data_IF_512474485868
#
_entry.id   IF_512474485868
#
_cell.length_a   1.000
_cell.length_b   1.000
_cell.length_c   1.000
_cell.angle_alpha   90.00
_cell.angle_beta   90.00
_cell.angle_gamma   90.00
#
_symmetry.space_group_name_H-M   'P 1'
#
loop_
_entity.id
_entity.type
_entity.pdbx_description
1 polymer ?
#
# COMPACT_ATOMS: atom_id res chain seq x y z
N UNK A 1 18.65 -13.72 11.14
CA UNK A 1 17.54 -14.54 11.83
C UNK A 1 16.59 -15.02 13.33
N UNK A 2 17.68 -14.03 13.75
CA UNK A 2 17.44 -13.20 15.48
C UNK A 2 16.67 -12.35 15.51
N UNK A 3 16.67 -11.67 14.67
CA UNK A 3 16.19 -10.22 15.02
C UNK A 3 14.43 -10.42 14.77
N UNK A 4 14.45 -11.43 13.40
CA UNK A 4 12.71 -11.97 13.49
C UNK A 4 11.89 -11.95 14.22
N UNK A 5 12.77 -13.02 14.72
CA UNK A 5 12.01 -13.91 16.21
C UNK A 5 11.27 -12.93 17.17
N UNK A 6 12.73 -12.04 17.62
CA UNK A 6 12.13 -10.69 18.40
C UNK A 6 10.88 -9.93 18.05
N UNK A 7 11.02 -8.88 16.77
CA UNK A 7 10.37 -8.47 16.35
C UNK A 7 9.02 -8.94 16.13
N UNK A 8 8.95 -10.53 15.81
CA UNK A 8 7.50 -11.61 15.91
C UNK A 8 7.02 -11.61 17.57
N UNK A 9 7.70 -11.60 18.60
CA UNK A 9 7.45 -11.63 19.73
C UNK A 9 6.98 -10.34 20.36
N UNK A 10 7.50 -9.26 20.06
CA UNK A 10 7.00 -7.94 20.42
C UNK A 10 5.48 -8.06 19.52
N UNK A 11 5.74 -7.96 18.59
CA UNK A 11 4.26 -7.66 17.50
C UNK A 11 3.13 -8.45 18.65
N UNK A 12 3.38 -9.75 18.68
CA UNK A 12 2.59 -10.52 19.68
C UNK A 12 2.22 -10.38 20.72
N UNK A 13 3.27 -9.64 21.44
CA UNK A 13 2.72 -9.17 22.78
C UNK A 13 2.11 -7.83 22.53
N UNK A 14 2.14 -6.95 21.85
CA UNK A 14 1.01 -5.72 21.70
C UNK A 14 -0.50 -6.63 21.14
N UNK A 15 -0.60 -7.56 20.44
CA UNK A 15 -1.63 -8.27 19.87
C UNK A 15 -2.31 -8.54 21.09
N UNK A 16 -1.32 -9.13 22.38
CA UNK A 16 -1.43 -9.67 23.47
C UNK A 16 -2.25 -8.65 24.28
N UNK A 17 -1.53 -7.93 24.96
CA UNK A 17 -2.03 -6.23 25.38
C UNK A 17 -3.22 -5.67 24.88
N UNK A 18 -3.18 -5.51 23.50
CA UNK A 18 -4.55 -5.30 22.58
C UNK A 18 -5.89 -5.88 22.92
N UNK A 19 -5.87 -7.49 23.11
CA UNK A 19 -6.65 -8.10 23.36
C UNK A 19 -7.25 -7.97 24.71
N UNK A 20 -6.40 -7.72 25.93
CA UNK A 20 -6.39 -7.39 27.24
C UNK A 20 -7.50 -6.47 27.12
N UNK A 21 -6.58 -4.88 26.52
CA UNK A 21 -7.58 -3.79 26.69
C UNK A 21 -9.51 -4.08 26.06
N UNK A 22 -9.24 -4.79 25.06
CA UNK A 22 -10.57 -4.88 24.41
C UNK A 22 -11.57 -5.48 25.72
N UNK A 23 -10.86 -7.21 26.45
CA UNK A 23 -11.59 -7.41 26.90
C UNK A 23 -11.63 -6.47 28.63
N UNK A 24 -10.76 -5.71 28.64
CA UNK A 24 -11.16 -4.69 29.88
C UNK A 24 -12.37 -3.80 29.55
N UNK A 25 -12.46 -3.38 28.53
CA UNK A 25 -13.36 -2.31 27.86
C UNK A 25 -14.73 -3.11 27.88
N UNK A 26 -14.85 -4.25 27.34
CA UNK A 26 -15.80 -4.51 27.40
C UNK A 26 -16.35 -5.12 28.60
N UNK A 27 -15.72 -5.60 29.79
CA UNK A 27 -16.51 -5.62 31.04
C UNK A 27 -16.44 -4.51 31.76
N UNK A 28 -16.16 -3.29 31.71
CA UNK A 28 -16.46 -2.06 31.59
C UNK A 28 -17.48 -1.62 31.03
N UNK A 29 -17.79 -1.97 30.21
CA UNK A 29 -19.36 -1.88 29.08
C UNK A 29 -20.50 -2.60 29.77
N UNK A 30 -19.81 -3.52 29.77
CA UNK A 30 -20.89 -4.29 31.21
C UNK A 30 -21.66 -3.93 31.89
N UNK A 31 -20.72 -3.84 32.76
CA UNK A 31 -20.63 -2.97 33.98
C UNK A 31 -21.33 -1.61 34.08
N UNK A 32 -20.90 -0.70 33.58
CA UNK A 32 -21.90 0.30 33.03
C UNK A 32 -23.37 0.42 32.54
N UNK A 33 -23.27 -0.88 31.57
CA UNK A 33 -25.03 -1.49 31.67
C UNK A 33 -25.83 -1.98 32.76
N UNK A 34 -24.92 -2.40 33.24
CA UNK A 34 -25.94 -2.57 34.79
C UNK A 34 -26.10 -1.93 35.76
N UNK A 35 -25.17 -0.56 35.87
CA UNK A 35 -25.13 0.68 36.74
C UNK A 35 -26.48 1.60 36.16
N UNK A 36 -26.17 1.57 34.75
CA UNK A 36 -27.13 2.08 33.87
C UNK A 36 -29.02 1.13 34.34
N UNK A 37 -28.72 -0.19 34.01
CA UNK A 37 -30.17 -0.89 34.55
C UNK A 37 -30.51 -0.98 35.81
N UNK A 38 -29.51 -0.60 36.93
CA UNK A 38 -29.82 -0.07 38.27
C UNK A 38 -30.65 1.04 38.44
N UNK A 39 -29.97 2.13 37.70
CA UNK A 39 -30.12 3.41 37.78
C UNK A 39 -32.04 3.67 37.70
N UNK A 40 -32.06 3.18 36.26
CA UNK A 40 -33.54 3.06 35.64
C UNK A 40 -34.60 2.50 36.53
N UNK A 41 -34.05 0.96 36.98
CA UNK A 41 -35.11 0.56 38.33
C UNK A 41 -35.03 1.43 39.35
N UNK A 42 -34.67 2.30 40.18
CA UNK A 42 -34.44 2.94 40.95
C UNK A 42 -35.67 4.41 41.01
N UNK A 43 -35.37 4.59 39.35
CA UNK A 43 -35.98 5.67 39.03
C UNK A 43 -37.53 5.20 39.07
N UNK A 44 -38.16 3.95 38.52
CA UNK A 44 -39.41 3.47 37.85
C UNK A 44 -39.77 2.47 39.63
N UNK A 45 -38.95 2.75 41.15
CA UNK A 45 -39.35 2.52 42.05
C UNK A 45 -39.60 4.10 42.97
N UNK A 46 -38.79 5.17 42.48
CA UNK A 46 -39.67 6.43 43.02
C UNK A 46 -40.56 6.67 42.77
N UNK A 47 -41.21 6.52 40.83
CA UNK A 47 -42.67 6.89 40.27
C UNK A 47 -43.65 6.17 41.11
N UNK A 48 -43.52 4.43 41.75
CA UNK A 48 -44.69 4.42 41.99
C UNK A 48 -44.87 4.18 44.21
N UNK A 49 -43.99 5.23 44.41
CA UNK A 49 -44.07 5.58 45.81
C UNK A 49 -44.81 7.14 46.05
N UNK A 50 -45.03 7.97 45.48
CA UNK A 50 -46.37 8.91 45.06
C UNK A 50 -47.52 8.61 45.86
N UNK A 51 -47.76 7.69 46.33
CA UNK A 51 -49.21 7.54 47.23
C UNK A 51 -50.39 8.45 47.38
N UNK A 52 -51.32 8.83 46.88
CA UNK A 52 -52.28 9.65 46.63
C UNK A 52 -52.99 9.66 47.31
N UNK A 53 -52.86 9.17 48.36
CA UNK A 53 -53.73 9.58 49.71
C UNK A 53 -53.02 10.75 50.69
N UNK A 54 -52.27 11.80 50.40
CA UNK A 54 -52.20 12.91 50.65
C UNK A 54 -52.83 14.78 50.38
N UNK A 55 -53.57 14.12 49.26
CA UNK A 55 -54.10 15.24 48.60
C UNK A 55 -55.50 15.97 49.30
N UNK A 56 -56.09 14.81 50.00
CA UNK A 56 -57.19 14.93 50.98
C UNK A 56 -57.32 16.20 51.87
N UNK A 57 -56.05 15.52 52.81
CA UNK A 57 -55.50 16.58 54.01
C UNK A 57 -55.17 17.80 52.97
N UNK A 58 -54.44 18.24 52.13
CA UNK A 58 -53.61 19.48 51.69
C UNK A 58 -55.47 20.05 51.02
N UNK A 59 -56.50 19.87 50.54
CA UNK A 59 -57.09 20.56 50.00
C UNK A 59 -57.68 21.19 51.12
N UNK A 60 -57.66 20.49 52.71
CA UNK A 60 -58.51 21.79 53.77
C UNK A 60 -58.27 22.30 54.77
N UNK A 61 -56.52 22.34 54.05
CA UNK A 61 -55.79 23.70 54.63
C UNK A 61 -55.32 24.93 53.60
N UNK A 62 -55.94 24.51 52.73
CA UNK A 62 -55.49 24.93 51.11
C UNK A 62 -55.53 26.52 50.57
N UNK A 63 -56.30 27.17 51.21
CA UNK A 63 -57.10 28.86 50.37
C UNK A 63 -55.86 29.95 50.24
N UNK A 64 -55.14 29.79 51.31
CA UNK A 64 -54.22 30.78 51.96
C UNK A 64 -53.27 30.46 52.03
N UNK A 65 -52.64 29.05 52.29
CA UNK A 65 -51.18 29.01 51.43
C UNK A 65 -51.08 28.58 50.41
N UNK A 66 -52.16 28.46 49.91
CA UNK A 66 -52.01 27.76 48.33
C UNK A 66 -50.93 28.24 47.35
N UNK A 67 -51.17 29.57 47.42
CA UNK A 67 -50.68 30.91 46.55
C UNK A 67 -49.13 30.92 47.25
N UNK A 68 -48.60 30.91 48.16
CA UNK A 68 -47.27 31.06 48.33
C UNK A 68 -46.19 29.42 48.56
N UNK A 69 -47.02 28.14 48.62
CA UNK A 69 -46.89 27.16 48.40
C UNK A 69 -46.89 27.03 47.04
N UNK A 70 -47.42 27.41 46.07
CA UNK A 70 -47.51 27.07 44.69
C UNK A 70 -46.62 27.95 44.16
N UNK A 71 -45.70 28.90 44.27
CA UNK A 71 -44.47 29.37 44.29
C UNK A 71 -43.65 28.88 44.43
N UNK A 72 -43.60 27.83 45.66
CA UNK A 72 -42.38 27.17 46.31
C UNK A 72 -42.26 26.11 45.70
N UNK A 73 -43.28 25.48 45.02
CA UNK A 73 -43.25 24.35 44.44
C UNK A 73 -42.80 24.28 43.15
N UNK A 74 -43.62 25.56 42.55
CA UNK A 74 -43.09 25.47 41.03
C UNK A 74 -41.60 25.71 41.08
N UNK A 75 -41.13 26.22 41.80
CA UNK A 75 -39.03 26.89 41.84
C UNK A 75 -38.70 25.66 42.36
N UNK A 76 -39.18 24.85 42.93
CA UNK A 76 -38.93 23.73 43.64
C UNK A 76 -38.93 22.56 41.83
N UNK A 77 -40.07 22.31 41.56
CA UNK A 77 -40.42 21.55 40.51
C UNK A 77 -39.47 21.93 39.52
N UNK A 78 -39.28 23.18 39.14
CA UNK A 78 -38.63 24.26 38.11
C UNK A 78 -37.15 23.58 38.53
N UNK A 79 -36.74 23.93 39.41
CA UNK A 79 -34.99 23.38 39.66
C UNK A 79 -34.65 21.66 39.35
N UNK A 80 -35.90 21.08 40.30
CA UNK A 80 -35.90 19.48 39.87
C UNK A 80 -36.38 19.23 38.47
N UNK A 81 -37.03 19.58 37.69
CA UNK A 81 -36.57 20.01 36.09
C UNK A 81 -35.89 19.78 35.62
N UNK A 82 -35.04 21.49 35.43
CA UNK A 82 -34.40 21.64 34.88
C UNK A 82 -32.83 20.59 35.52
N UNK A 83 -32.69 19.89 36.49
CA UNK A 83 -31.71 18.90 36.81
C UNK A 83 -32.03 17.73 36.25
N UNK A 84 -33.28 16.98 35.98
CA UNK A 84 -33.80 16.09 35.44
C UNK A 84 -33.33 16.17 33.59
N UNK A 85 -33.97 17.14 33.32
CA UNK A 85 -33.35 17.73 31.50
C UNK A 85 -31.68 18.02 31.71
N UNK A 86 -31.34 17.90 32.47
CA UNK A 86 -29.61 17.99 32.57
C UNK A 86 -28.71 16.92 32.52
N UNK A 87 -29.76 16.07 33.70
CA UNK A 87 -29.44 14.85 33.45
C UNK A 87 -29.80 13.84 32.10
N UNK A 88 -30.98 13.92 31.91
CA UNK A 88 -31.25 13.25 30.31
C UNK A 88 -30.27 13.75 29.25
N UNK A 89 -30.13 14.86 29.28
CA UNK A 89 -28.96 15.40 27.96
C UNK A 89 -27.72 15.01 28.37
N UNK A 90 -27.04 14.76 29.37
CA UNK A 90 -25.83 13.56 30.08
C UNK A 90 -25.84 12.08 29.79
N UNK A 91 -27.19 11.77 29.97
CA UNK A 91 -27.42 10.59 29.57
C UNK A 91 -27.22 9.87 28.29
N UNK A 92 -28.06 10.99 27.24
CA UNK A 92 -28.11 10.54 25.90
C UNK A 92 -27.08 10.95 25.69
N UNK A 93 -25.66 12.14 26.05
CA UNK A 93 -24.38 12.11 25.29
C UNK A 93 -23.38 10.94 26.44
N UNK A 94 -24.00 10.31 27.06
CA UNK A 94 -22.66 9.10 27.77
C UNK A 94 -23.25 8.25 26.91
N UNK A 95 -24.69 7.94 26.35
CA UNK A 95 -24.91 6.92 25.50
C UNK A 95 -24.51 7.18 24.08
N UNK A 96 -24.07 8.17 23.47
CA UNK A 96 -23.78 8.40 22.15
C UNK A 96 -21.94 8.26 22.51
N UNK A 97 -21.32 8.32 23.40
CA UNK A 97 -20.08 8.36 23.68
C UNK A 97 -19.76 6.88 23.50
N UNK A 98 -20.51 5.89 24.42
CA UNK A 98 -20.79 4.40 24.30
C UNK A 98 -20.81 3.65 23.39
N UNK A 99 -21.81 4.02 22.31
CA UNK A 99 -22.31 3.32 21.42
C UNK A 99 -20.67 3.73 19.70
N UNK A 100 -20.14 4.80 20.15
CA UNK A 100 -19.41 5.30 19.20
C UNK A 100 -18.19 4.17 19.78
N UNK A 101 -17.76 4.50 20.73
CA UNK A 101 -16.50 3.56 21.85
C UNK A 101 -16.71 1.50 21.47
N UNK A 102 -18.13 1.39 21.81
CA UNK A 102 -18.78 0.09 21.51
C UNK A 102 -18.27 -0.61 19.86
N UNK A 103 -18.48 0.60 19.13
CA UNK A 103 -18.51 0.28 17.64
C UNK A 103 -16.80 0.54 17.63
N UNK A 104 -16.43 1.78 17.59
CA UNK A 104 -15.14 1.47 17.86
C UNK A 104 -13.69 0.66 18.56
N UNK A 105 -14.30 -0.22 19.30
CA UNK A 105 -14.21 -1.38 19.95
C UNK A 105 -13.98 -2.74 19.08
N UNK A 106 -15.49 -2.90 18.44
CA UNK A 106 -15.52 -3.98 17.17
C UNK A 106 -14.99 -4.05 15.92
N UNK A 107 -14.49 -2.34 15.81
CA UNK A 107 -13.86 -2.41 14.62
C UNK A 107 -12.34 -2.75 14.64
N UNK A 108 -11.74 -2.46 16.12
CA UNK A 108 -10.79 -2.88 16.55
C UNK A 108 -10.18 -4.46 16.50
N UNK A 109 -11.37 -5.02 17.19
CA UNK A 109 -11.42 -6.46 17.04
C UNK A 109 -11.47 -7.17 16.07
N UNK A 110 -12.07 -6.74 15.05
CA UNK A 110 -12.72 -7.35 13.49
C UNK A 110 -11.15 -7.01 12.58
N UNK A 111 -10.58 -5.89 12.79
CA UNK A 111 -9.41 -5.68 12.20
C UNK A 111 -8.14 -6.75 13.05
N UNK A 112 -7.77 -6.61 14.53
CA UNK A 112 -7.18 -7.64 15.21
C UNK A 112 -7.32 -8.94 14.34
N UNK A 113 -8.37 -9.42 14.18
CA UNK A 113 -8.79 -11.24 13.83
C UNK A 113 -8.29 -11.21 12.09
N UNK A 114 -8.42 -9.77 11.25
CA UNK A 114 -7.61 -10.13 10.08
C UNK A 114 -6.45 -10.36 10.13
N UNK A 115 -5.62 -9.36 10.92
CA UNK A 115 -4.28 -9.23 11.37
C UNK A 115 -3.70 -10.18 11.53
N UNK A 116 -4.23 -11.01 12.79
CA UNK A 116 -3.97 -12.57 12.85
C UNK A 116 -3.92 -13.37 11.91
N UNK A 117 -4.69 -13.58 10.68
CA UNK A 117 -4.77 -14.26 10.03
C UNK A 117 -3.63 -13.94 8.61
N UNK A 118 -3.65 -12.43 8.49
CA UNK A 118 -2.75 -12.29 8.04
C UNK A 118 -1.13 -12.56 8.34
N UNK A 119 -0.94 -12.35 9.74
CA UNK A 119 1.02 -12.58 10.21
C UNK A 119 0.37 -14.10 9.85
N UNK A 120 -0.36 -15.22 9.91
CA UNK A 120 -0.20 -16.41 9.57
C UNK A 120 0.30 -17.08 8.46
N UNK A 121 -0.13 -16.34 7.56
CA UNK A 121 0.25 -15.96 5.75
C UNK A 121 1.95 -15.41 5.92
N UNK A 122 2.46 -14.61 6.55
CA UNK A 122 3.34 -14.04 6.91
C UNK A 122 4.60 -15.18 7.41
N UNK A 123 3.84 -15.80 8.11
CA UNK A 123 4.87 -17.02 9.03
C UNK A 123 4.65 -18.15 8.60
N UNK A 124 3.83 -18.22 6.97
CA UNK A 124 3.90 -19.71 6.41
C UNK A 124 4.97 -19.46 5.11
N UNK A 125 5.32 -18.40 5.44
CA UNK A 125 6.07 -17.66 4.15
C UNK A 125 5.43 -17.53 2.69
N UNK A 126 4.07 -17.67 2.86
CA UNK A 126 3.47 -17.78 1.60
C UNK A 126 3.46 -16.35 0.84
N UNK A 127 4.69 -15.70 0.23
CA UNK A 127 5.09 -14.67 -0.28
C UNK A 127 3.83 -14.38 -1.08
N UNK A 128 3.28 -15.17 -2.42
CA UNK A 128 2.30 -14.73 -3.10
C UNK A 128 1.09 -13.98 -2.48
N UNK A 129 0.28 -14.87 -1.45
CA UNK A 129 -0.88 -14.27 -0.96
C UNK A 129 -0.77 -13.15 0.41
N UNK A 130 0.17 -12.84 0.89
CA UNK A 130 0.58 -11.73 1.35
C UNK A 130 0.84 -10.71 0.63
N UNK A 131 1.66 -10.93 -0.24
CA UNK A 131 1.48 -9.48 -1.05
C UNK A 131 0.07 -9.19 -2.49
N UNK A 132 -0.81 -10.16 -2.53
CA UNK A 132 -1.88 -10.21 -3.00
C UNK A 132 -2.84 -9.67 -1.74
N UNK A 133 -2.83 -9.84 -0.48
CA UNK A 133 -3.63 -9.86 0.58
C UNK A 133 -3.45 -8.12 0.62
N UNK A 134 -2.49 -7.54 1.21
CA UNK A 134 -1.97 -6.65 1.63
C UNK A 134 -2.40 -5.41 1.55
N UNK A 135 -3.23 -4.99 0.02
CA UNK A 135 -4.04 -3.69 -0.25
C UNK A 135 -5.60 -3.86 0.81
N UNK A 136 -5.97 -5.05 0.91
CA UNK A 136 -7.15 -5.29 1.62
C UNK A 136 -6.71 -5.17 3.28
N UNK A 137 -5.98 -5.52 3.52
CA UNK A 137 -5.46 -5.81 5.48
C UNK A 137 -4.76 -4.23 5.52
N UNK A 138 -4.35 -3.48 4.29
CA UNK A 138 -3.81 -1.95 4.85
C UNK A 138 -5.22 -0.88 4.93
N UNK A 139 -6.35 -1.05 4.66
CA UNK A 139 -7.47 -0.31 4.53
C UNK A 139 -8.02 -0.16 6.48
N UNK A 140 -7.45 -1.70 7.04
CA UNK A 140 -8.01 -1.97 8.30
C UNK A 140 -7.12 -1.24 9.64
N UNK A 141 -8.17 -1.19 10.75
CA UNK A 141 -7.78 -0.24 11.40
C UNK A 141 -6.95 -0.80 12.56
N UNK A 142 -5.56 -1.03 12.04
CA UNK A 142 -4.15 -1.44 12.31
C UNK A 142 -3.85 -0.52 13.30
N UNK A 143 -3.14 -1.28 14.66
CA UNK A 143 -2.06 -0.80 15.12
C UNK A 143 -0.59 0.09 14.22
N UNK A 144 0.36 1.03 14.72
CA UNK A 144 0.95 1.95 13.78
C UNK A 144 2.48 0.32 13.76
N UNK A 145 2.03 0.33 14.46
CA UNK A 145 3.15 -0.87 14.65
C UNK A 145 2.93 -2.46 13.65
N UNK A 146 1.66 -2.81 13.44
CA UNK A 146 1.48 -3.70 12.88
C UNK A 146 1.41 -3.28 11.25
N UNK A 147 0.63 -2.00 10.93
CA UNK A 147 0.66 -1.59 9.69
C UNK A 147 2.24 -1.30 8.93
N UNK A 148 3.19 -1.41 9.81
CA UNK A 148 4.62 -0.61 9.82
C UNK A 148 4.90 -2.12 9.09
N UNK A 149 5.17 -3.00 10.02
CA UNK A 149 5.50 -4.31 9.94
C UNK A 149 5.25 -5.04 9.02
N UNK A 150 3.89 -4.94 8.59
CA UNK A 150 3.12 -5.76 7.51
C UNK A 150 3.22 -5.20 6.44
N UNK A 151 3.70 -4.14 6.15
CA UNK A 151 4.39 -2.87 4.58
C UNK A 151 5.36 -3.65 4.61
N UNK A 152 6.43 -3.60 5.53
CA UNK A 152 8.15 -4.48 5.20
C UNK A 152 8.30 -5.57 5.14
N UNK A 153 7.11 -6.57 5.39
CA UNK A 153 6.87 -7.67 5.29
C UNK A 153 6.40 -8.43 3.73
N UNK A 154 5.33 -7.11 3.23
CA UNK A 154 4.78 -7.21 1.68
C UNK A 154 5.83 -6.68 1.18
N UNK A 155 6.92 -5.52 1.13
CA UNK A 155 8.02 -5.16 0.52
C UNK A 155 8.97 -5.94 0.25
N UNK A 156 9.68 -6.42 1.60
CA UNK A 156 10.32 -7.64 1.38
C UNK A 156 9.92 -8.96 0.59
N UNK A 157 9.24 -9.39 0.53
CA UNK A 157 8.32 -10.42 -0.01
C UNK A 157 7.89 -9.87 -1.76
N UNK A 158 7.50 -8.66 -2.16
CA UNK A 158 7.44 -7.97 -3.63
C UNK A 158 9.20 -7.95 -4.22
N UNK A 159 10.12 -7.80 -2.99
CA UNK A 159 11.25 -7.78 -3.62
C UNK A 159 11.75 -9.22 -4.01
N UNK A 160 11.85 -9.97 -2.91
CA UNK A 160 12.24 -11.42 -3.18
C UNK A 160 11.47 -12.24 -4.67
N UNK A 161 9.87 -11.77 -4.68
CA UNK A 161 9.14 -11.92 -5.66
C UNK A 161 9.89 -11.60 -7.31
N UNK A 162 10.17 -10.00 -7.10
CA UNK A 162 10.94 -10.19 -7.97
C UNK A 162 11.77 -10.40 -8.75
N UNK A 163 12.73 -10.58 -7.28
CA UNK A 163 14.56 -11.57 -8.17
C UNK A 163 14.52 -13.10 -8.61
N UNK A 164 13.05 -13.60 -8.06
CA UNK A 164 12.81 -14.86 -8.21
C UNK A 164 12.45 -14.91 -9.76
N UNK A 165 11.57 -14.17 -10.36
CA UNK A 165 10.95 -13.92 -11.35
C UNK A 165 11.77 -13.53 -12.38
N UNK A 166 13.03 -12.79 -11.69
CA UNK A 166 14.27 -12.15 -12.88
C UNK A 166 15.03 -13.60 -13.04
N UNK A 167 15.42 -14.49 -11.92
CA UNK A 167 16.37 -15.45 -12.79
C UNK A 167 15.48 -16.50 -13.35
N UNK A 168 14.02 -16.40 -13.05
CA UNK A 168 13.29 -17.32 -13.88
C UNK A 168 13.52 -16.77 -15.31
N UNK A 169 13.16 -15.85 -15.55
CA UNK A 169 13.82 -14.80 -16.63
C UNK A 169 14.61 -14.88 -17.72
N UNK A 170 15.87 -15.49 -16.81
CA UNK A 170 17.24 -15.36 -17.12
C UNK A 170 17.61 -16.61 -17.49
N UNK A 171 17.18 -17.93 -16.83
CA UNK A 171 17.10 -19.48 -16.89
C UNK A 171 16.46 -19.41 -18.53
N UNK A 172 15.15 -18.52 -18.71
CA UNK A 172 14.18 -19.30 -19.84
C UNK A 172 14.66 -18.63 -20.98
N UNK A 173 15.56 -17.41 -21.17
CA UNK A 173 16.78 -16.45 -21.45
C UNK A 173 17.67 -17.45 -22.72
N UNK A 174 18.67 -18.13 -21.31
CA UNK A 174 19.82 -19.17 -21.80
C UNK A 174 19.03 -19.82 -22.67
N UNK A 175 17.68 -20.42 -22.08
CA UNK A 175 17.51 -21.70 -22.54
C UNK A 175 17.04 -21.52 -24.14
N UNK A 176 17.13 -19.90 -24.81
CA UNK A 176 16.54 -19.48 -25.86
C UNK A 176 14.79 -19.36 -26.10
N UNK A 177 14.14 -19.23 -24.83
CA UNK A 177 12.63 -19.07 -24.90
C UNK A 177 12.51 -17.43 -24.51
N UNK A 178 12.68 -16.90 -25.57
CA UNK A 178 12.62 -15.54 -25.26
C UNK A 178 11.28 -15.18 -24.95
N UNK A 179 10.24 -15.13 -25.17
CA UNK A 179 9.37 -14.91 -25.70
C UNK A 179 8.38 -15.20 -23.75
N UNK A 180 8.96 -16.57 -23.39
CA UNK A 180 8.36 -16.91 -22.37
C UNK A 180 9.41 -15.61 -20.82
N UNK A 181 10.61 -15.67 -21.45
CA UNK A 181 11.57 -15.24 -20.57
C UNK A 181 11.12 -13.34 -20.40
N UNK A 182 10.30 -12.66 -21.64
CA UNK A 182 9.84 -11.40 -21.54
C UNK A 182 8.77 -11.14 -20.33
N UNK A 183 7.57 -12.66 -20.17
CA UNK A 183 6.82 -12.25 -19.60
C UNK A 183 6.90 -12.62 -18.07
N UNK A 184 8.30 -12.89 -17.70
CA UNK A 184 8.84 -12.93 -16.64
C UNK A 184 9.90 -11.57 -15.92
N UNK A 185 10.02 -10.92 -17.06
CA UNK A 185 10.98 -10.24 -16.76
C UNK A 185 10.17 -8.65 -16.43
N UNK A 186 9.09 -8.90 -17.28
CA UNK A 186 8.12 -7.74 -17.11
C UNK A 186 7.00 -7.87 -15.89
N UNK A 187 6.87 -9.09 -15.33
CA UNK A 187 6.62 -9.54 -13.92
C UNK A 187 8.00 -9.32 -12.87
N UNK A 188 8.81 -9.14 -12.61
CA UNK A 188 9.94 -8.46 -12.19
C UNK A 188 9.98 -7.20 -11.59
N UNK A 189 9.84 -6.19 -13.57
CA UNK A 189 9.80 -5.04 -12.98
C UNK A 189 8.45 -4.70 -12.31
N UNK A 190 7.09 -5.39 -12.81
CA UNK A 190 5.37 -4.97 -11.78
C UNK A 190 5.86 -5.13 -10.31
N UNK A 191 6.50 -6.28 -9.81
CA UNK A 191 6.39 -6.67 -8.76
C UNK A 191 6.96 -5.71 -8.21
N UNK A 192 8.06 -5.10 -8.38
CA UNK A 192 8.97 -3.94 -7.27
C UNK A 192 9.84 -3.57 -8.65
N UNK A 193 8.77 -2.23 -9.29
CA UNK A 193 9.77 -1.33 -9.91
C UNK A 193 10.83 -0.18 -9.34
N UNK A 194 11.07 -0.09 -8.04
CA UNK A 194 12.04 0.51 -7.68
C UNK A 194 13.41 -0.14 -6.90
N UNK A 195 13.48 -1.30 -7.49
CA UNK A 195 14.58 -2.33 -7.34
C UNK A 195 15.95 -2.09 -7.61
N UNK A 196 17.20 -2.00 -6.82
CA UNK A 196 18.13 -1.53 -6.84
C UNK A 196 18.59 -3.21 -8.56
N UNK A 197 18.02 -4.17 -8.56
CA UNK A 197 18.01 -4.94 -9.59
C UNK A 197 16.97 -4.18 -11.17
N UNK A 198 16.05 -3.77 -10.66
CA UNK A 198 15.77 -3.26 -12.02
C UNK A 198 16.58 -2.72 -13.21
N UNK A 199 16.98 -1.63 -13.22
CA UNK A 199 18.36 -1.88 -14.32
C UNK A 199 18.85 -2.78 -14.87
N UNK A 200 19.37 -3.89 -13.84
CA UNK A 200 20.09 -5.44 -14.82
C UNK A 200 18.67 -6.16 -15.19
N UNK A 201 17.33 -6.32 -14.87
CA UNK A 201 16.20 -6.69 -15.32
C UNK A 201 15.60 -6.25 -16.64
N UNK A 202 15.50 -4.57 -16.69
CA UNK A 202 15.18 -3.61 -17.73
C UNK A 202 16.38 -3.78 -18.95
N UNK A 203 17.79 -4.26 -18.67
CA UNK A 203 18.74 -4.64 -19.72
C UNK A 203 18.68 -5.93 -20.38
N UNK A 204 17.95 -6.71 -20.02
CA UNK A 204 17.76 -8.09 -20.07
C UNK A 204 16.65 -8.36 -21.05
N UNK A 205 15.41 -7.76 -20.57
CA UNK A 205 14.30 -7.02 -21.13
C UNK A 205 14.53 -6.99 -22.35
N UNK A 206 14.88 -5.63 -22.31
CA UNK A 206 15.57 -5.05 -23.93
C UNK A 206 16.07 -6.37 -24.64
N UNK A 207 17.38 -6.78 -24.17
CA UNK A 207 17.81 -7.69 -25.02
C UNK A 207 17.62 -8.95 -25.24
N UNK A 208 16.28 -9.34 -24.66
CA UNK A 208 15.47 -10.57 -25.05
C UNK A 208 13.77 -10.12 -25.98
N UNK A 209 13.52 -8.89 -26.36
CA UNK A 209 12.76 -8.04 -26.93
C UNK A 209 13.41 -7.87 -28.20
N UNK A 210 15.04 -7.66 -28.47
CA UNK A 210 15.43 -7.66 -29.61
C UNK A 210 15.69 -8.22 -30.26
N UNK A 211 15.57 -9.84 -28.95
CA UNK A 211 15.57 -11.29 -29.95
C UNK A 211 14.89 -11.55 -30.59
N UNK A 212 13.34 -11.23 -30.15
CA UNK A 212 12.03 -11.48 -31.11
C UNK A 212 11.83 -10.03 -31.61
N UNK A 213 12.52 -9.54 -32.64
CA UNK A 213 12.81 -8.49 -33.52
C UNK A 213 11.99 -7.16 -33.09
N UNK A 214 11.26 -7.12 -31.53
CA UNK A 214 10.69 -5.84 -30.84
C UNK A 214 11.56 -4.88 -30.85
N UNK A 215 12.02 -4.44 -31.61
CA UNK A 215 13.57 -3.23 -31.39
C UNK A 215 13.26 -1.99 -30.69
N UNK A 216 12.17 -2.22 -31.56
CA UNK A 216 11.38 -0.18 -31.06
C UNK A 216 11.08 -0.14 -29.45
N UNK A 217 10.78 -1.20 -28.99
CA UNK A 217 10.08 -1.65 -27.57
C UNK A 217 11.87 -2.05 -26.74
N UNK A 218 12.61 -2.26 -27.49
CA UNK A 218 13.74 -2.73 -26.57
C UNK A 218 14.62 -1.35 -26.52
N UNK A 219 14.50 -0.68 -27.48
CA UNK A 219 15.13 0.74 -27.78
C UNK A 219 14.50 1.42 -27.01
N UNK A 220 13.39 2.03 -25.89
CA UNK A 220 13.04 2.50 -25.24
C UNK A 220 13.51 2.41 -23.96
N UNK A 221 13.48 0.62 -23.34
CA UNK A 221 13.88 0.35 -22.22
C UNK A 221 15.23 0.47 -22.23
N UNK A 222 16.59 -0.11 -23.59
CA UNK A 222 17.78 0.70 -23.51
C UNK A 222 18.32 1.96 -22.97
N UNK A 223 17.04 2.64 -23.49
CA UNK A 223 17.54 4.48 -23.40
C UNK A 223 17.13 4.36 -21.93
N UNK A 224 16.17 4.15 -21.02
CA UNK A 224 16.01 3.88 -19.82
C UNK A 224 17.69 3.40 -19.20
N UNK A 225 18.08 1.85 -19.41
CA UNK A 225 19.27 1.75 -18.59
C UNK A 225 20.54 2.82 -19.16
N UNK A 226 20.28 3.39 -20.01
CA UNK A 226 21.38 3.95 -20.75
C UNK A 226 21.62 5.97 -19.78
N UNK A 227 20.57 6.56 -19.54
CA UNK A 227 20.18 7.68 -18.61
C UNK A 227 19.84 7.87 -17.82
N UNK A 228 19.11 6.81 -16.79
CA UNK A 228 18.43 7.05 -15.45
C UNK A 228 18.99 5.79 -14.65
N UNK A 229 19.47 4.86 -15.02
CA UNK A 229 20.78 4.08 -13.87
C UNK A 229 21.58 4.93 -13.65
N UNK A 230 21.43 4.64 -11.71
CA UNK A 230 22.62 4.99 -11.11
C UNK A 230 24.03 3.94 -11.27
N UNK A 231 24.10 3.24 -11.33
CA UNK A 231 24.73 1.95 -11.72
C UNK A 231 25.50 1.97 -13.00
N UNK A 232 26.73 2.90 -12.36
CA UNK A 232 27.72 3.00 -13.27
C UNK A 232 28.23 2.04 -14.54
N UNK A 233 28.21 1.01 -13.89
CA UNK A 233 28.18 -0.49 -14.73
C UNK A 233 27.60 -1.11 -15.81
N UNK A 234 26.21 -0.08 -15.52
CA UNK A 234 25.13 -1.01 -16.41
C UNK A 234 25.14 0.15 -17.64
N UNK A 235 25.59 1.44 -17.20
CA UNK A 235 25.51 2.70 -18.26
C UNK A 235 25.75 2.24 -19.78
N UNK A 236 27.40 1.58 -20.15
CA UNK A 236 27.93 1.00 -21.18
C UNK A 236 27.02 0.15 -21.89
N UNK A 237 26.20 -0.72 -21.28
CA UNK A 237 25.31 -2.16 -21.82
C UNK A 237 24.03 -1.41 -22.05
N UNK A 238 23.71 -0.08 -21.27
CA UNK A 238 22.57 0.50 -21.97
C UNK A 238 23.04 0.96 -23.63
N UNK A 239 23.83 1.86 -23.31
CA UNK A 239 24.13 2.95 -24.39
C UNK A 239 24.70 1.66 -26.06
N UNK A 240 25.17 0.42 -25.61
CA UNK A 240 25.08 -0.52 -26.54
C UNK A 240 24.31 -0.91 -26.72
N UNK A 241 22.94 -1.45 -26.08
CA UNK A 241 21.57 -1.87 -26.55
C UNK A 241 20.83 -0.86 -27.19
N UNK A 242 20.96 0.57 -26.91
CA UNK A 242 20.53 1.66 -27.69
C UNK A 242 20.87 0.93 -28.98
N UNK A 243 22.17 1.30 -29.13
CA UNK A 243 22.71 1.42 -30.58
C UNK A 243 22.77 0.33 -31.54
N UNK A 244 22.47 -1.33 -30.91
CA UNK A 244 22.01 -2.25 -31.55
C UNK A 244 20.62 -2.03 -32.15
N UNK A 245 19.82 -1.91 -30.73
CA UNK A 245 18.33 -1.67 -31.34
C UNK A 245 18.15 -0.78 -32.28
N UNK A 246 18.71 0.77 -32.96
CA UNK A 246 18.41 1.76 -33.33
C UNK A 246 19.07 1.12 -34.84
N UNK A 247 20.27 0.67 -34.75
CA UNK A 247 20.78 -0.27 -35.93
C UNK A 247 19.62 -0.86 -36.76
N UNK A 248 18.93 -2.26 -35.59
CA UNK A 248 18.06 -3.24 -36.04
C UNK A 248 16.69 -2.46 -36.69
N UNK A 249 16.66 -1.15 -36.32
CA UNK A 249 15.36 -0.21 -36.61
C UNK A 249 15.65 0.74 -37.78
N UNK A 250 16.77 0.31 -38.45
CA UNK A 250 17.93 1.34 -39.56
C UNK A 250 18.04 2.64 -38.91
N UNK A 251 17.73 3.33 -37.89
CA UNK A 251 17.98 4.48 -37.69
C UNK A 251 19.70 4.44 -36.93
N UNK A 252 20.39 4.81 -38.31
CA UNK A 252 21.89 4.79 -38.40
C UNK A 252 22.71 6.15 -37.65
N UNK A 253 21.29 6.93 -37.37
CA UNK A 253 21.95 7.97 -36.96
C UNK A 253 22.18 8.53 -35.19
N UNK A 254 21.26 7.79 -34.73
CA UNK A 254 20.97 7.49 -33.30
C UNK A 254 21.80 6.13 -32.65
N UNK A 255 21.82 4.75 -33.61
CA UNK A 255 23.22 4.05 -33.28
C UNK A 255 24.34 4.60 -33.84
N UNK A 256 24.45 5.74 -34.69
CA UNK A 256 25.96 6.18 -34.35
C UNK A 256 26.82 6.92 -33.05
N UNK A 257 25.36 7.81 -32.55
CA UNK A 257 25.49 8.93 -31.56
C UNK A 257 25.79 8.06 -30.45
N UNK A 258 24.66 7.30 -30.05
CA UNK A 258 25.29 5.96 -29.05
C UNK A 258 25.97 5.25 -28.84
N UNK A 259 27.18 4.41 -30.11
CA UNK A 259 28.35 4.46 -29.53
C UNK A 259 29.63 5.41 -29.86
N UNK A 260 29.37 6.41 -30.14
CA UNK A 260 30.19 7.56 -29.80
C UNK A 260 29.66 7.90 -28.24
N UNK A 261 29.03 8.05 -27.80
CA UNK A 261 28.40 8.08 -26.69
C UNK A 261 29.69 7.19 -25.51
N UNK A 262 29.02 5.69 -25.97
CA UNK A 262 29.56 4.97 -25.05
C UNK A 262 31.28 4.73 -25.04
N UNK A 263 32.12 5.05 -26.08
CA UNK A 263 33.55 5.04 -26.53
C UNK A 263 33.85 6.05 -26.01
N UNK A 264 33.22 7.26 -26.09
CA UNK A 264 33.73 8.53 -25.38
C UNK A 264 33.95 9.01 -23.76
N UNK A 265 32.71 8.01 -23.50
CA UNK A 265 32.21 7.89 -21.55
C UNK A 265 33.07 6.95 -20.92
N UNK A 266 33.29 5.61 -21.80
CA UNK A 266 33.57 4.73 -21.22
C UNK A 266 34.20 4.35 -21.48
N UNK A 267 35.53 4.23 -22.01
CA UNK A 267 36.61 4.08 -23.20
C UNK A 267 37.35 2.83 -22.88
N UNK A 268 37.33 2.33 -21.36
CA UNK A 268 37.74 1.08 -20.86
C UNK A 268 37.01 -0.19 -20.05
N UNK A 269 35.59 -0.06 -21.26
CA UNK A 269 34.79 -0.72 -21.07
C UNK A 269 35.05 -2.13 -21.79
N UNK A 270 34.72 -3.06 -21.76
CA UNK A 270 34.90 -4.32 -22.32
C UNK A 270 33.88 -4.26 -23.74
N UNK A 271 33.19 -3.28 -24.18
CA UNK A 271 32.59 -3.22 -25.45
C UNK A 271 32.83 -2.49 -25.81
N UNK A 272 34.02 -1.34 -25.23
CA UNK A 272 34.44 -0.85 -26.54
C UNK A 272 34.71 -1.01 -27.64
N UNK A 273 36.14 -1.47 -27.48
CA UNK A 273 36.28 -2.23 -28.90
C UNK A 273 35.18 -2.99 -30.03
N UNK A 274 34.49 -3.61 -29.34
CA UNK A 274 33.06 -3.73 -30.59
C UNK A 274 32.36 -2.58 -30.71
N UNK A 275 32.31 -1.53 -29.99
CA UNK A 275 31.44 -0.22 -30.25
C UNK A 275 32.21 0.26 -31.17
N UNK A 276 33.35 0.24 -31.10
CA UNK A 276 34.29 0.96 -32.66
C UNK A 276 34.05 0.30 -33.64
N UNK A 277 34.10 -1.49 -33.47
CA UNK A 277 33.68 -2.35 -35.09
C UNK A 277 32.71 -1.36 -35.47
N UNK A 278 31.41 -1.45 -34.48
CA UNK A 278 29.79 -1.48 -34.59
C UNK A 278 29.75 0.09 -35.52
N UNK A 279 31.14 1.28 -34.87
CA UNK A 279 30.92 2.58 -35.42
C UNK A 279 31.02 2.43 -36.91
N UNK A 280 32.49 1.94 -37.24
CA UNK A 280 33.09 1.54 -38.56
C UNK A 280 31.79 1.11 -39.61
N UNK A 281 31.07 0.37 -39.03
CA UNK A 281 29.97 -0.68 -39.82
C UNK A 281 28.93 0.55 -40.11
N UNK A 282 28.19 1.03 -39.20
CA UNK A 282 27.34 1.64 -39.33
C UNK A 282 27.49 3.26 -39.93
N UNK A 283 28.67 3.84 -39.78
CA UNK A 283 28.89 5.10 -40.99
C UNK A 283 29.34 4.49 -41.92
N UNK A 284 29.95 3.19 -42.59
CA UNK A 284 30.14 2.54 -43.86
C UNK A 284 28.55 2.59 -44.25
N UNK A 285 27.15 1.92 -43.69
CA UNK A 285 26.55 1.76 -44.19
C UNK A 285 25.87 2.87 -44.60
N UNK A 286 25.37 3.77 -43.51
CA UNK A 286 25.24 5.59 -43.72
C UNK A 286 25.70 6.04 -44.82
N UNK A 287 26.89 6.11 -45.53
CA UNK A 287 27.31 6.52 -46.62
C UNK A 287 26.93 5.79 -47.56
N UNK A 288 27.13 4.47 -48.03
CA UNK A 288 25.97 4.00 -48.94
C UNK A 288 25.13 3.89 -49.34
N UNK A 289 24.22 3.94 -48.10
CA UNK A 289 22.69 4.70 -48.00
C UNK A 289 22.52 5.47 -48.98
N UNK A 290 23.39 6.86 -48.47
CA UNK A 290 23.33 8.27 -48.74
C UNK A 290 23.76 8.13 -50.25
N UNK A 291 24.76 7.60 -50.74
CA UNK A 291 24.88 7.40 -52.24
C UNK A 291 24.15 6.70 -53.08
N UNK A 292 23.27 5.49 -52.78
CA UNK A 292 22.53 5.27 -53.92
C UNK A 292 21.02 5.84 -53.85
N UNK A 293 20.64 6.85 -52.09
CA UNK A 293 19.42 7.74 -52.88
C UNK A 293 20.07 8.98 -53.65
N UNK A 294 21.23 9.28 -53.48
CA UNK A 294 21.86 10.44 -54.41
C UNK A 294 22.01 9.94 -56.11
N UNK A 295 22.49 9.07 -56.42
CA UNK A 295 22.10 7.84 -57.95
C UNK A 295 20.71 8.91 -58.90
N UNK A 296 21.27 9.47 -59.44
CA UNK A 296 20.08 9.89 -60.63
C UNK A 296 19.53 8.83 -61.13
N UNK A 297 17.61 8.94 -61.36
CA UNK A 297 17.32 7.58 -62.05
C UNK A 297 18.03 7.33 -63.09
N UNK A 298 17.99 5.49 -63.36
CA UNK A 298 18.77 5.53 -64.30
C UNK A 298 17.73 5.89 -66.01
N UNK A 299 18.19 6.68 -66.67
CA UNK A 299 17.41 6.97 -67.80
C UNK A 299 17.14 5.89 -68.39
N UNK A 300 15.44 5.37 -68.75
CA UNK A 300 15.30 4.35 -69.62
C UNK A 300 15.53 4.56 -71.08
N UNK A 301 15.68 3.36 -71.56
CA UNK A 301 16.35 3.32 -73.11
C UNK A 301 15.35 3.53 -73.46
N UNK A 302 14.94 3.95 -74.61
CA UNK A 302 14.22 4.84 -75.96
C UNK A 302 13.71 3.29 -76.42
#
# INVERSE_FOLDING_TARGET
MRDFDDEARQIKKEIVESRALIIKTNNLVNALGADIKSIAKRQAGYERRLNWNSWVAIAVIGLVSFAGLKLYFDAQISGVRSEMADAETKVEELRGDLGDEISRASDRATAAAKAAKYYELIRARDRVEVVRGYPAIAKEALSPAEAAAFRDFEQRFRQDLSLEAYQKGLALSEGKKQAEAIKHFEEAIELYPNGSHIPAVKRSLATALRKEKRAAEALVLAQQVADQTTDSALQPDGWWLVALCARDLGDLDTAREALKTLIRKWPRSALAPDARALLREVTRSAFLGTKAAAAPPASAPE
#
